data_IF_659666098425
#
_entry.id   IF_659666098425
#
_cell.length_a   1.000
_cell.length_b   1.000
_cell.length_c   1.000
_cell.angle_alpha   90.00
_cell.angle_beta   90.00
_cell.angle_gamma   90.00
#
_symmetry.space_group_name_H-M   'P 1'
#
loop_
_entity.id
_entity.type
_entity.pdbx_description
1 polymer ?
#
# COMPACT_ATOMS: atom_id res chain seq x y z
N UNK A 1 2.56 36.82 -28.09
CA UNK A 1 1.16 36.90 -26.94
C UNK A 1 0.26 35.32 -27.08
N UNK A 2 0.49 34.99 -26.13
CA UNK A 2 0.21 33.23 -25.49
C UNK A 2 -0.90 33.43 -24.66
N UNK A 3 -1.95 32.81 -24.38
CA UNK A 3 -3.03 32.92 -23.59
C UNK A 3 -2.79 31.25 -22.66
N UNK A 4 -2.76 31.69 -21.44
CA UNK A 4 -3.09 30.13 -21.17
C UNK A 4 -4.88 29.29 -20.93
N UNK A 5 -4.67 27.83 -20.76
CA UNK A 5 -5.92 27.72 -20.04
C UNK A 5 -6.65 28.51 -19.25
N UNK A 6 -6.36 28.91 -18.20
CA UNK A 6 -7.35 29.64 -17.33
C UNK A 6 -7.50 31.12 -17.47
N UNK A 7 -7.13 31.64 -18.95
CA UNK A 7 -7.78 32.78 -19.28
C UNK A 7 -7.32 34.15 -18.48
N UNK A 8 -6.25 33.97 -17.61
CA UNK A 8 -5.98 35.30 -16.80
C UNK A 8 -4.60 35.90 -17.36
N UNK A 9 -4.72 36.93 -17.89
CA UNK A 9 -3.35 37.68 -18.56
C UNK A 9 -2.25 37.70 -17.46
N UNK A 10 -1.26 37.57 -16.93
CA UNK A 10 0.00 38.05 -16.48
C UNK A 10 0.54 38.68 -17.00
N UNK A 11 1.35 39.96 -16.20
CA UNK A 11 2.17 40.94 -17.19
C UNK A 11 3.95 40.39 -17.36
N UNK A 12 4.47 40.96 -18.60
CA UNK A 12 5.96 40.36 -19.11
C UNK A 12 6.41 40.01 -17.62
N UNK A 13 7.12 38.86 -18.27
CA UNK A 13 8.20 38.26 -17.06
C UNK A 13 9.64 39.27 -16.84
N UNK A 14 9.19 39.52 -15.47
CA UNK A 14 11.10 39.84 -14.98
C UNK A 14 11.81 38.38 -14.93
N UNK A 15 12.93 38.71 -15.42
CA UNK A 15 13.94 37.20 -15.21
C UNK A 15 13.99 36.98 -13.52
N UNK A 16 13.76 35.74 -13.28
CA UNK A 16 14.12 35.39 -11.96
C UNK A 16 13.34 34.09 -11.55
N UNK A 17 13.54 33.29 -11.15
CA UNK A 17 12.91 32.21 -10.18
C UNK A 17 11.81 31.56 -10.61
N UNK A 18 12.24 30.43 -11.43
CA UNK A 18 11.39 29.52 -11.35
C UNK A 18 11.84 28.36 -10.77
N UNK A 19 11.68 28.15 -9.30
CA UNK A 19 11.33 26.72 -8.65
C UNK A 19 10.47 25.92 -9.07
N UNK A 20 10.92 24.86 -9.34
CA UNK A 20 10.19 23.70 -9.58
C UNK A 20 8.52 23.42 -8.13
N UNK A 21 7.75 23.54 -8.71
CA UNK A 21 6.70 23.27 -7.42
C UNK A 21 7.04 22.14 -6.82
N UNK A 22 7.34 21.51 -5.81
CA UNK A 22 7.08 20.29 -5.21
C UNK A 22 5.73 19.87 -5.29
N UNK A 23 5.93 18.35 -6.16
CA UNK A 23 4.09 18.03 -6.04
C UNK A 23 3.84 17.99 -4.58
N UNK A 24 2.68 18.61 -4.04
CA UNK A 24 2.24 18.67 -3.08
C UNK A 24 1.52 17.04 -3.40
N UNK A 25 2.34 16.16 -2.14
CA UNK A 25 1.94 14.63 -2.18
C UNK A 25 0.60 15.09 -1.03
N UNK A 26 -0.77 14.23 -1.44
CA UNK A 26 -1.84 14.37 -0.53
C UNK A 26 -1.60 13.93 0.60
N UNK A 27 -2.50 14.13 1.47
CA UNK A 27 -2.58 13.78 3.04
C UNK A 27 -2.63 11.91 3.11
N UNK A 28 -3.20 11.41 1.95
CA UNK A 28 -3.97 10.32 1.84
C UNK A 28 -2.55 9.43 1.53
N UNK A 29 -1.66 10.03 0.54
CA UNK A 29 -0.88 8.75 -0.06
C UNK A 29 0.35 9.09 1.37
N UNK A 30 0.46 10.06 2.31
CA UNK A 30 1.85 10.16 3.03
C UNK A 30 0.97 9.52 4.22
N UNK A 31 -0.16 9.31 4.62
CA UNK A 31 -1.04 8.61 5.58
C UNK A 31 -0.43 7.17 4.61
N UNK A 32 -1.04 6.64 3.63
CA UNK A 32 -0.40 5.00 3.44
C UNK A 32 0.82 4.72 3.31
N UNK A 33 2.11 5.91 3.03
CA UNK A 33 3.10 5.49 3.05
C UNK A 33 3.49 4.88 4.69
N UNK A 34 3.26 5.95 5.56
CA UNK A 34 3.20 5.72 7.11
C UNK A 34 3.17 3.99 7.06
N UNK A 35 1.89 4.40 6.96
CA UNK A 35 1.41 2.49 7.50
C UNK A 35 2.16 1.46 6.82
N UNK A 36 2.28 1.37 5.40
CA UNK A 36 3.21 0.52 4.81
C UNK A 36 4.75 -0.12 5.68
N UNK A 37 5.15 1.82 6.55
CA UNK A 37 6.68 1.62 7.02
C UNK A 37 6.25 0.94 8.31
N UNK A 38 5.08 0.92 9.08
CA UNK A 38 4.84 0.79 10.37
C UNK A 38 4.84 -0.90 9.55
N UNK A 39 3.80 -1.72 9.19
CA UNK A 39 3.27 -3.04 8.47
C UNK A 39 5.03 -3.31 8.52
N UNK A 40 5.77 -2.94 7.61
CA UNK A 40 6.91 -3.57 7.16
C UNK A 40 7.48 -3.71 8.44
N UNK A 41 8.03 -2.98 9.25
CA UNK A 41 8.25 -2.87 10.73
C UNK A 41 8.09 -3.84 11.52
N UNK A 42 6.86 -4.41 11.57
CA UNK A 42 6.18 -5.35 12.46
C UNK A 42 6.25 -6.14 12.18
N UNK A 43 6.50 -6.82 10.65
CA UNK A 43 6.37 -8.07 10.08
C UNK A 43 7.72 -8.81 10.38
N UNK A 44 9.22 -7.72 10.20
CA UNK A 44 10.77 -8.24 10.29
C UNK A 44 10.98 -8.11 11.84
N UNK A 45 9.92 -7.20 12.96
CA UNK A 45 9.87 -7.80 14.73
C UNK A 45 9.44 -9.04 14.73
N UNK A 46 8.58 -9.57 14.14
CA UNK A 46 7.91 -10.71 13.94
C UNK A 46 9.24 -12.17 13.14
N UNK A 47 9.93 -11.33 12.90
CA UNK A 47 11.22 -12.16 12.16
C UNK A 47 11.02 -12.71 10.64
N UNK A 48 9.64 -12.16 9.77
CA UNK A 48 9.47 -12.33 8.70
C UNK A 48 10.33 -11.40 7.63
N UNK A 49 10.91 -12.05 5.98
CA UNK A 49 12.28 -11.93 5.21
C UNK A 49 11.19 -10.79 4.43
N UNK A 50 11.43 -9.60 4.34
CA UNK A 50 10.43 -8.68 3.49
C UNK A 50 11.48 -9.50 1.92
N UNK A 51 10.24 -9.64 0.83
CA UNK A 51 10.85 -9.84 -0.89
C UNK A 51 10.49 -8.56 -1.26
N UNK A 52 9.62 -8.52 -1.25
CA UNK A 52 8.92 -6.88 -2.45
C UNK A 52 8.33 -6.15 -1.26
N UNK A 53 8.10 -4.75 -1.90
CA UNK A 53 7.28 -4.11 -1.29
C UNK A 53 6.32 -3.46 -2.94
N UNK A 54 5.32 -3.12 -2.63
CA UNK A 54 4.30 -2.35 -3.60
C UNK A 54 4.71 -2.76 -4.70
N UNK A 55 4.66 -4.16 -4.96
CA UNK A 55 4.79 -4.89 -6.38
C UNK A 55 3.60 -4.83 -7.14
N UNK A 56 3.90 -4.52 -8.31
CA UNK A 56 3.04 -4.34 -9.62
C UNK A 56 2.92 -4.81 -10.83
N UNK A 57 1.90 -5.72 -10.47
CA UNK A 57 1.21 -6.61 -11.95
C UNK A 57 0.14 -5.71 -13.01
N UNK A 58 0.24 -4.77 -13.46
CA UNK A 58 -0.41 -4.51 -14.71
C UNK A 58 -0.98 -3.27 -13.96
N UNK A 59 -2.16 -3.04 -13.59
CA UNK A 59 -3.49 -2.11 -12.50
C UNK A 59 -3.39 -2.76 -11.32
N UNK A 60 -3.15 -3.57 -11.24
CA UNK A 60 -3.04 -4.14 -9.44
C UNK A 60 -1.42 -4.20 -8.84
N UNK A 61 -1.26 -3.78 -7.25
CA UNK A 61 -0.66 -3.83 -6.20
C UNK A 61 -0.87 -4.36 -5.31
N UNK A 62 0.61 -5.14 -5.10
CA UNK A 62 0.71 -5.88 -3.53
C UNK A 62 1.55 -4.89 -2.77
N UNK A 63 0.73 -4.23 -1.52
CA UNK A 63 0.92 -3.63 -0.77
C UNK A 63 2.78 -4.49 0.26
N UNK A 64 2.72 -5.57 0.41
CA UNK A 64 4.14 -6.06 0.69
C UNK A 64 4.13 -7.61 0.70
N UNK A 65 5.23 -8.04 0.53
CA UNK A 65 5.33 -10.01 -0.47
C UNK A 65 6.53 -10.16 0.90
N UNK A 66 6.21 -10.96 1.75
CA UNK A 66 6.95 -11.18 2.68
C UNK A 66 7.13 -12.62 2.80
N UNK A 67 8.12 -13.19 3.51
CA UNK A 67 8.48 -15.08 3.68
C UNK A 67 8.13 -15.07 5.36
N UNK A 68 7.82 -16.16 5.46
CA UNK A 68 7.71 -16.33 6.78
C UNK A 68 8.37 -18.10 7.00
N UNK A 69 9.36 -18.62 7.23
CA UNK A 69 10.02 -20.05 7.42
C UNK A 69 9.61 -20.20 5.14
N UNK A 70 8.96 -21.33 4.85
CA UNK A 70 8.79 -21.12 3.68
C UNK A 70 7.22 -21.04 3.26
N UNK A 71 6.52 -20.03 4.13
CA UNK A 71 5.12 -19.95 3.27
C UNK A 71 5.35 -18.48 2.79
N UNK A 72 4.73 -18.25 1.53
CA UNK A 72 5.18 -16.77 0.88
C UNK A 72 4.07 -16.20 0.84
N UNK A 73 3.62 -14.99 1.85
CA UNK A 73 2.55 -13.87 2.43
C UNK A 73 2.48 -12.65 2.12
N UNK A 74 1.26 -12.71 1.28
CA UNK A 74 0.90 -11.58 0.55
C UNK A 74 0.34 -10.76 1.69
N UNK A 75 0.69 -9.46 2.33
CA UNK A 75 0.08 -8.73 3.10
C UNK A 75 -0.59 -7.42 2.40
N UNK A 76 -2.17 -7.25 2.77
CA UNK A 76 -2.28 -6.14 2.48
C UNK A 76 -2.56 -4.95 3.63
N UNK A 77 -2.22 -3.74 3.10
CA UNK A 77 -1.92 -2.72 4.63
C UNK A 77 -3.16 -2.38 4.46
N UNK A 78 -3.86 -1.55 5.68
CA UNK A 78 -5.10 -0.38 5.37
C UNK A 78 -4.72 0.34 6.66
N UNK A 79 -4.66 1.70 6.44
CA UNK A 79 -4.33 2.88 7.51
C UNK A 79 -5.29 3.92 7.42
N UNK A 80 -5.61 4.34 8.36
CA UNK A 80 -7.08 5.16 8.76
C UNK A 80 -6.30 6.28 9.84
N UNK A 81 -7.09 7.19 10.21
CA UNK A 81 -6.65 8.05 10.81
C UNK A 81 -8.18 8.68 12.09
N UNK A 82 -7.71 8.26 13.27
CA UNK A 82 -8.89 9.05 14.04
C UNK A 82 -9.64 7.80 14.39
N UNK A 83 -10.86 8.27 15.50
CA UNK A 83 -11.48 7.15 16.29
C UNK A 83 -12.60 6.96 15.25
N UNK A 84 -12.63 6.80 13.82
CA UNK A 84 -13.61 5.75 13.14
C UNK A 84 -14.24 4.63 13.54
N UNK A 85 -14.84 4.58 14.46
CA UNK A 85 -15.22 3.10 14.87
C UNK A 85 -15.83 2.46 13.84
N UNK A 86 -15.60 0.96 13.80
CA UNK A 86 -15.95 0.15 11.91
C UNK A 86 -15.02 -1.04 11.73
N UNK A 87 -15.37 -1.79 12.47
CA UNK A 87 -15.00 -3.38 11.71
C UNK A 87 -15.93 -3.27 10.46
N UNK A 88 -15.75 -4.07 9.72
CA UNK A 88 -14.82 -4.95 9.45
C UNK A 88 -13.14 -4.52 8.65
N UNK A 89 -12.17 -4.77 9.56
CA UNK A 89 -10.94 -4.46 9.19
C UNK A 89 -10.64 -5.70 8.37
N UNK A 90 -11.31 -7.14 8.53
CA UNK A 90 -10.85 -8.13 8.21
C UNK A 90 -11.77 -8.07 6.42
N UNK A 91 -12.15 -7.79 5.85
CA UNK A 91 -13.08 -8.02 4.34
C UNK A 91 -12.35 -7.28 3.46
N UNK A 92 -11.67 -8.25 2.33
CA UNK A 92 -11.17 -7.77 1.18
C UNK A 92 -12.53 -7.71 0.61
N UNK A 93 -12.83 -6.75 -0.52
CA UNK A 93 -14.17 -7.81 -1.57
C UNK A 93 -13.76 -8.15 -2.34
N UNK A 94 -14.30 -9.21 -2.71
CA UNK A 94 -14.15 -9.93 -3.84
C UNK A 94 -13.61 -9.61 -5.53
N UNK A 95 -13.78 -8.47 -5.89
CA UNK A 95 -13.00 -7.40 -6.65
C UNK A 95 -12.06 -7.23 -6.51
N UNK A 96 -11.40 -6.97 -4.82
CA UNK A 96 -10.30 -6.84 -4.27
C UNK A 96 -9.30 -8.28 -4.18
N UNK A 97 -10.06 -9.30 -4.12
CA UNK A 97 -9.15 -10.67 -4.01
C UNK A 97 -9.18 -10.77 -5.15
N UNK A 98 -9.75 -10.81 -6.31
CA UNK A 98 -9.46 -11.53 -7.70
C UNK A 98 -8.59 -10.74 -8.11
N UNK A 99 -8.24 -9.23 -7.94
CA UNK A 99 -7.04 -8.63 -8.39
C UNK A 99 -5.71 -9.20 -7.90
N UNK A 100 -5.75 -9.15 -6.47
CA UNK A 100 -4.57 -9.68 -5.36
C UNK A 100 -4.42 -11.09 -6.25
N UNK A 101 -5.06 -12.09 -6.54
CA UNK A 101 -4.78 -13.59 -6.69
C UNK A 101 -4.31 -13.36 -8.18
N UNK A 102 -4.12 -12.29 -9.30
CA UNK A 102 -3.84 -12.05 -10.50
C UNK A 102 -2.27 -11.98 -10.83
N UNK A 103 -1.85 -10.63 -9.09
CA UNK A 103 -0.73 -10.39 -8.61
C UNK A 103 0.29 -11.44 -8.42
N UNK A 104 -0.65 -11.81 -7.34
CA UNK A 104 -0.03 -13.16 -6.32
C UNK A 104 0.79 -14.06 -7.14
N UNK A 105 -0.22 -14.45 -8.06
CA UNK A 105 0.12 -15.66 -9.40
C UNK A 105 1.17 -15.06 -10.25
N UNK A 106 1.10 -13.87 -11.03
CA UNK A 106 2.00 -13.47 -11.40
C UNK A 106 3.64 -12.93 -10.43
N UNK A 107 3.50 -12.74 -9.45
CA UNK A 107 4.96 -12.79 -8.78
C UNK A 107 5.59 -13.97 -8.53
N UNK A 108 4.30 -15.14 -8.29
CA UNK A 108 4.74 -16.28 -7.82
C UNK A 108 5.58 -17.12 -8.94
N UNK A 109 4.81 -16.52 -10.97
CA UNK A 109 5.66 -17.16 -11.49
C UNK A 109 7.10 -16.68 -12.18
N UNK A 110 7.30 -15.85 -11.41
CA UNK A 110 8.08 -14.74 -11.55
C UNK A 110 9.38 -14.68 -10.75
N UNK A 111 8.85 -15.16 -9.46
CA UNK A 111 10.29 -15.87 -8.57
C UNK A 111 9.99 -17.33 -8.51
N UNK A 112 9.32 -18.12 -9.37
CA UNK A 112 9.70 -19.72 -9.36
C UNK A 112 8.69 -20.33 -8.23
N UNK A 113 8.17 -19.91 -6.77
CA UNK A 113 7.42 -19.78 -6.10
C UNK A 113 6.10 -20.95 -6.26
N UNK A 114 5.88 -22.17 -5.88
CA UNK A 114 4.82 -22.95 -6.39
C UNK A 114 4.56 -23.76 -5.31
N UNK A 115 4.90 -23.15 -4.03
CA UNK A 115 4.55 -23.88 -2.64
C UNK A 115 3.62 -23.18 -1.56
N UNK A 116 3.62 -23.56 -0.36
CA UNK A 116 2.11 -22.41 0.74
C UNK A 116 2.70 -21.07 0.76
N UNK A 117 0.90 -20.92 0.34
CA UNK A 117 1.09 -19.08 0.29
C UNK A 117 -0.10 -18.79 1.56
N UNK A 118 -0.24 -17.20 1.95
CA UNK A 118 -0.98 -17.12 2.80
C UNK A 118 -1.13 -15.28 2.53
N UNK A 119 -2.45 -14.58 2.86
CA UNK A 119 -2.74 -13.95 2.29
C UNK A 119 -3.56 -12.87 4.04
N UNK A 120 -2.74 -12.33 4.41
CA UNK A 120 -2.64 -11.51 5.67
C UNK A 120 -3.36 -9.77 5.41
N UNK A 121 -3.82 -9.44 6.58
CA UNK A 121 -4.29 -8.03 6.57
C UNK A 121 -3.20 -7.27 7.78
N UNK A 122 -2.72 -6.47 7.44
CA UNK A 122 -1.97 -5.69 8.63
C UNK A 122 -3.00 -3.84 8.42
N UNK A 123 -4.05 -3.73 9.65
CA UNK A 123 -4.66 -3.00 9.74
C UNK A 123 -3.94 -2.20 10.55
N UNK A 124 -3.51 -0.79 10.28
CA UNK A 124 -3.03 0.42 11.14
C UNK A 124 -3.99 1.57 11.68
N UNK A 125 -4.20 1.70 12.79
CA UNK A 125 -4.58 3.35 13.12
C UNK A 125 -3.93 4.46 13.46
N UNK A 126 -4.14 5.21 13.09
CA UNK A 126 -3.13 6.40 13.09
C UNK A 126 -3.75 7.30 14.17
N UNK A 127 -2.89 8.01 15.55
CA UNK A 127 -3.89 8.34 16.40
C UNK A 127 -2.93 9.81 16.36
N UNK A 128 -4.15 10.43 17.13
CA UNK A 128 -3.19 12.18 16.86
C UNK A 128 -2.10 12.55 17.77
N UNK A 129 -1.73 11.92 19.15
CA UNK A 129 -0.42 11.84 19.26
C UNK A 129 0.76 11.53 18.97
N UNK A 130 0.54 11.12 17.65
CA UNK A 130 1.81 10.36 17.15
C UNK A 130 1.83 8.66 16.68
N UNK A 131 1.22 8.22 17.84
CA UNK A 131 0.99 6.85 18.11
C UNK A 131 0.24 6.15 17.21
N UNK A 132 0.33 4.81 17.52
CA UNK A 132 -0.33 4.32 16.18
C UNK A 132 -1.30 2.67 17.34
N UNK A 133 -2.07 2.18 16.92
CA UNK A 133 -2.56 0.75 17.13
C UNK A 133 -2.54 -0.41 15.65
N UNK A 134 -2.01 -1.63 15.95
CA UNK A 134 -1.61 -2.13 14.93
C UNK A 134 -2.55 -3.78 15.45
N UNK A 135 -3.10 -3.92 13.81
CA UNK A 135 -3.76 -5.60 14.07
C UNK A 135 -3.17 -6.38 12.90
N UNK A 136 -2.63 -7.33 13.29
CA UNK A 136 -2.30 -8.27 12.33
C UNK A 136 -2.80 -9.50 11.98
N UNK A 137 -3.97 -9.66 10.95
CA UNK A 137 -5.00 -10.84 10.55
C UNK A 137 -4.09 -12.21 10.14
N UNK A 138 -3.86 -12.70 10.11
CA UNK A 138 -3.45 -14.08 9.75
C UNK A 138 -4.26 -14.60 8.87
N UNK A 139 -4.19 -14.78 7.48
CA UNK A 139 -4.81 -15.91 7.00
C UNK A 139 -6.43 -15.23 6.85
N UNK A 140 -6.39 -14.29 6.71
CA UNK A 140 -7.83 -12.90 6.56
C UNK A 140 -8.15 -14.01 5.32
N UNK A 141 -8.09 -14.40 4.35
CA UNK A 141 -8.89 -14.61 3.18
C UNK A 141 -8.28 -15.51 2.46
N UNK A 142 -8.93 -16.11 1.65
CA UNK A 142 -7.96 -17.09 0.62
C UNK A 142 -8.89 -16.66 -0.68
N UNK A 143 -8.32 -16.19 -1.67
CA UNK A 143 -8.74 -15.38 -2.97
C UNK A 143 -8.79 -16.47 -4.19
N UNK A 144 -8.70 -17.76 -3.75
CA UNK A 144 -8.57 -19.20 -4.87
C UNK A 144 -7.47 -18.78 -5.81
N UNK A 145 -6.19 -19.70 -5.16
CA UNK A 145 -5.01 -19.87 -5.99
C UNK A 145 -4.97 -20.67 -7.07
N UNK A 146 -6.30 -21.42 -7.55
CA UNK A 146 -6.49 -22.83 -8.08
C UNK A 146 -7.69 -22.54 -8.82
#
# INVERSE_FOLDING_TARGET
MTVNWLGIRCPEADEGLFPYLPLVKTDRQDTGRRGEAIARQHLLDLGYEIEAVNYRYRRVELDIVAREGDCLVFVEVKTRRGLAYGHPSGAVSAAKEARISRAAKAYMYETGHDWEVRFDIISILLHQDGSHTLEHLRDAFFPGLF
#
